data_IF_155082576847
#
_entry.id   IF_155082576847
#
_cell.length_a   1.000
_cell.length_b   1.000
_cell.length_c   1.000
_cell.angle_alpha   90.00
_cell.angle_beta   90.00
_cell.angle_gamma   90.00
#
_symmetry.space_group_name_H-M   'P 1'
#
loop_
_entity.id
_entity.type
_entity.pdbx_description
1 polymer ?
#
# COMPACT_ATOMS: atom_id res chain seq x y z
N UNK A 1 -6.40 -3.92 19.21
CA UNK A 1 -7.41 -5.06 18.57
C UNK A 1 -8.22 -3.57 18.21
N UNK A 2 -8.16 -3.66 16.68
CA UNK A 2 -9.59 -2.69 16.38
C UNK A 2 -10.28 -3.37 15.58
N UNK A 3 -11.27 -3.04 16.07
CA UNK A 3 -12.82 -3.78 15.22
C UNK A 3 -13.89 -2.44 14.26
N UNK A 4 -13.78 -3.10 12.87
CA UNK A 4 -14.67 -2.53 12.11
C UNK A 4 -15.77 -3.29 11.79
N UNK A 5 -17.19 -2.35 11.99
CA UNK A 5 -18.21 -2.93 10.56
C UNK A 5 -17.89 -2.99 9.38
N UNK A 6 -18.54 -4.06 9.59
CA UNK A 6 -18.60 -4.46 7.23
C UNK A 6 -19.16 -3.37 7.16
N UNK A 7 -19.66 -2.31 6.17
CA UNK A 7 -20.79 -1.95 4.95
C UNK A 7 -21.68 -2.92 4.23
N UNK A 8 -22.92 -2.35 4.04
CA UNK A 8 -24.00 -3.57 3.45
C UNK A 8 -23.26 -3.49 1.76
N UNK A 9 -22.30 -3.06 1.29
CA UNK A 9 -21.39 -3.37 0.44
C UNK A 9 -20.81 -4.38 0.46
N UNK A 10 -20.02 -4.88 1.55
CA UNK A 10 -18.98 -5.70 2.46
C UNK A 10 -17.60 -5.26 2.01
N UNK A 11 -17.73 -3.63 2.08
CA UNK A 11 -16.36 -3.04 2.59
C UNK A 11 -15.88 -2.75 3.82
N UNK A 12 -14.84 -2.63 4.21
CA UNK A 12 -13.96 -2.28 5.26
C UNK A 12 -13.52 -1.08 5.42
N UNK A 13 -13.68 0.03 5.49
CA UNK A 13 -12.62 0.84 6.20
C UNK A 13 -11.31 0.54 6.87
N UNK A 14 -10.30 0.70 6.48
CA UNK A 14 -8.91 0.55 7.06
C UNK A 14 -8.76 1.53 8.29
N UNK A 15 -8.34 1.77 9.05
CA UNK A 15 -8.18 2.72 10.81
C UNK A 15 -7.12 3.58 10.18
N UNK A 16 -7.20 4.57 10.53
CA UNK A 16 -6.04 5.89 9.88
C UNK A 16 -4.66 5.45 10.69
N UNK A 17 -4.88 4.38 11.84
CA UNK A 17 -3.50 4.13 12.33
C UNK A 17 -2.53 3.27 11.35
N UNK A 18 -3.44 1.92 10.98
CA UNK A 18 -3.05 1.20 10.19
C UNK A 18 -2.93 1.59 8.32
N UNK A 19 -3.19 2.65 7.88
CA UNK A 19 -3.20 3.21 6.97
C UNK A 19 -1.55 4.23 7.01
N UNK A 20 -1.64 4.72 8.45
CA UNK A 20 -0.44 5.53 7.73
C UNK A 20 0.59 4.59 8.27
N UNK A 21 0.59 3.52 9.36
CA UNK A 21 1.97 3.00 9.68
C UNK A 21 2.39 1.88 8.22
N UNK A 22 1.13 1.23 7.38
CA UNK A 22 1.91 0.88 5.97
C UNK A 22 1.67 1.83 4.98
N UNK A 23 1.77 3.16 5.13
CA UNK A 23 1.86 3.86 3.91
C UNK A 23 0.94 3.65 3.27
N UNK A 24 -0.45 3.48 3.41
CA UNK A 24 -1.55 3.10 2.14
C UNK A 24 -2.06 4.33 1.93
N UNK A 25 -1.89 4.76 0.73
CA UNK A 25 -2.43 5.71 0.14
C UNK A 25 -3.43 5.62 -1.07
N UNK A 26 -4.33 6.19 -1.39
CA UNK A 26 -5.12 6.18 -2.52
C UNK A 26 -4.48 5.94 -3.84
N UNK A 27 -5.03 4.87 -4.32
CA UNK A 27 -4.23 4.45 -5.53
C UNK A 27 -3.47 3.15 -5.22
N UNK A 28 -2.94 2.98 -3.87
CA UNK A 28 -2.54 1.48 -3.68
C UNK A 28 -3.07 0.48 -3.91
N UNK A 29 -2.30 -0.67 -4.48
CA UNK A 29 -2.90 -1.94 -4.41
C UNK A 29 -2.84 -2.86 -3.46
N UNK A 30 -3.33 -3.67 -3.01
CA UNK A 30 -3.69 -4.56 -2.07
C UNK A 30 -3.93 -5.59 -2.70
N UNK A 31 -2.69 -6.89 -2.34
CA UNK A 31 -3.43 -8.61 -2.46
C UNK A 31 -4.08 -8.67 -1.36
N UNK A 32 -4.85 -10.15 -1.46
CA UNK A 32 -5.85 -10.91 -0.60
C UNK A 32 -5.82 -12.06 -0.48
N UNK A 33 -5.23 -12.65 0.71
CA UNK A 33 -5.04 -14.20 0.92
C UNK A 33 -6.02 -14.77 1.72
N UNK A 34 -6.13 -16.15 1.67
CA UNK A 34 -7.21 -16.39 2.63
C UNK A 34 -6.67 -17.19 3.22
N UNK A 35 -6.09 -17.36 4.42
CA UNK A 35 -5.51 -18.66 5.17
C UNK A 35 -6.93 -19.24 6.52
N UNK A 36 -7.26 -20.49 6.25
CA UNK A 36 -8.45 -20.75 6.96
C UNK A 36 -9.42 -19.42 7.02
N UNK A 37 -9.38 -18.80 8.44
CA UNK A 37 -10.67 -17.94 8.44
C UNK A 37 -10.27 -16.53 8.41
N UNK A 38 -8.56 -16.53 8.64
CA UNK A 38 -7.74 -14.94 8.45
C UNK A 38 -7.77 -14.76 6.89
N UNK A 39 -8.33 -13.40 6.70
CA UNK A 39 -7.62 -12.41 5.39
C UNK A 39 -6.47 -11.94 5.83
N UNK A 40 -5.42 -12.39 5.04
CA UNK A 40 -4.25 -11.58 4.98
C UNK A 40 -4.31 -10.48 3.82
N UNK A 41 -4.16 -8.98 4.11
CA UNK A 41 -3.93 -8.06 3.48
C UNK A 41 -2.36 -7.50 2.81
N UNK A 42 -2.13 -7.78 1.80
CA UNK A 42 -0.49 -7.14 1.75
C UNK A 42 -0.77 -5.87 0.93
N UNK A 43 0.30 -4.83 1.17
CA UNK A 43 0.67 -3.52 -0.08
C UNK A 43 1.26 -4.27 -1.29
N UNK A 44 0.48 -4.04 -2.89
CA UNK A 44 1.45 -4.18 -3.79
C UNK A 44 2.88 -3.68 -3.82
N UNK A 45 3.23 -3.34 -3.27
CA UNK A 45 4.67 -2.67 -3.72
C UNK A 45 4.75 -2.64 -5.12
N UNK A 46 4.22 -1.86 -5.81
CA UNK A 46 5.08 -1.38 -7.32
C UNK A 46 6.01 -1.05 -7.32
N UNK A 47 7.42 -2.01 -8.07
CA UNK A 47 8.56 -1.00 -7.56
C UNK A 47 8.86 0.56 -8.71
N UNK A 48 7.82 0.92 -8.92
CA UNK A 48 7.55 2.47 -10.06
C UNK A 48 8.58 3.43 -8.98
N UNK A 49 8.32 2.94 -7.70
CA UNK A 49 9.02 4.40 -7.11
C UNK A 49 10.35 4.63 -6.12
N UNK A 50 11.11 3.25 -6.86
CA UNK A 50 12.12 3.36 -6.78
C UNK A 50 13.21 4.09 -7.71
N UNK A 51 12.51 3.79 -8.83
CA UNK A 51 13.21 3.82 -10.17
C UNK A 51 13.34 4.90 -10.86
N UNK A 52 12.17 5.80 -10.40
CA UNK A 52 12.29 7.51 -10.15
C UNK A 52 12.98 8.49 -9.50
N UNK A 53 13.33 7.74 -7.84
CA UNK A 53 14.28 8.02 -7.36
C UNK A 53 15.80 7.98 -7.75
N UNK A 54 15.69 7.15 -8.39
CA UNK A 54 17.59 6.71 -9.40
C UNK A 54 17.46 7.37 -10.65
N UNK A 55 16.60 7.12 -11.22
CA UNK A 55 16.72 7.95 -12.13
C UNK A 55 17.00 9.72 -12.39
N UNK A 56 16.21 9.63 -11.56
CA UNK A 56 16.02 11.59 -10.86
C UNK A 56 17.49 11.93 -11.26
N UNK A 57 18.42 10.64 -9.79
CA UNK A 57 19.60 11.39 -9.61
C UNK A 57 20.84 11.17 -10.89
N UNK A 58 20.53 10.17 -11.24
CA UNK A 58 21.49 10.16 -12.70
C UNK A 58 21.01 11.32 -13.98
N UNK A 59 20.27 11.22 -14.17
CA UNK A 59 20.38 12.76 -14.66
C UNK A 59 20.44 14.34 -14.34
N UNK A 60 21.09 14.25 -12.99
CA UNK A 60 22.12 15.14 -12.63
C UNK A 60 23.44 14.88 -12.55
N UNK A 61 23.77 13.69 -13.31
CA UNK A 61 25.23 13.69 -13.31
C UNK A 61 25.49 13.33 -14.61
N UNK A 62 24.73 13.83 -15.86
CA UNK A 62 25.38 13.73 -17.02
C UNK A 62 25.60 15.11 -17.79
N UNK A 63 25.68 16.25 -17.10
CA UNK A 63 25.99 17.67 -17.49
C UNK A 63 27.04 18.09 -16.67
N UNK A 64 27.64 17.28 -16.47
CA UNK A 64 28.85 17.63 -15.81
C UNK A 64 29.94 17.70 -16.81
#
# INVERSE_FOLDING_TARGET
>A
MQTVTVSEKGQVVIPVQIRRRLGIAPGCQLNFSLEGQVIHVEIKRQMADFDVALATREAARDRS
#
